data_IF_965171264040
#
_entry.id   IF_965171264040
#
_cell.length_a   1.000
_cell.length_b   1.000
_cell.length_c   1.000
_cell.angle_alpha   90.00
_cell.angle_beta   90.00
_cell.angle_gamma   90.00
#
_symmetry.space_group_name_H-M   'P 1'
#
loop_
_entity.id
_entity.type
_entity.pdbx_description
1 polymer ?
#
# COMPACT_ATOMS: atom_id res chain seq x y z
N UNK A 1 18.81 10.35 -8.28
CA UNK A 1 17.49 10.87 -8.63
C UNK A 1 16.30 10.58 -8.00
N UNK A 2 16.19 9.28 -7.19
CA UNK A 2 15.48 8.01 -6.51
C UNK A 2 15.65 8.85 -5.33
N UNK A 3 14.57 9.77 -4.25
CA UNK A 3 14.73 9.88 -2.66
C UNK A 3 14.26 11.22 -2.40
N UNK A 4 13.02 11.57 -2.73
CA UNK A 4 12.19 12.97 -2.83
C UNK A 4 11.47 12.04 -1.67
N UNK A 5 10.89 10.77 -1.51
CA UNK A 5 10.16 10.14 -0.18
C UNK A 5 10.66 10.36 0.34
N UNK A 6 12.10 9.83 0.61
CA UNK A 6 12.68 9.17 1.85
C UNK A 6 12.95 10.55 2.34
N UNK A 7 14.11 11.77 1.41
CA UNK A 7 13.73 13.16 2.29
C UNK A 7 12.96 13.64 3.72
N UNK A 8 11.45 13.44 2.45
CA UNK A 8 10.22 13.23 3.55
C UNK A 8 10.08 12.78 4.67
N UNK A 9 10.38 10.96 4.18
CA UNK A 9 10.07 10.78 5.62
C UNK A 9 10.67 11.49 6.52
N UNK A 10 12.36 11.17 6.53
CA UNK A 10 13.54 11.77 7.20
C UNK A 10 12.81 13.02 8.17
N UNK A 11 12.14 13.96 7.01
CA UNK A 11 12.04 15.05 7.84
C UNK A 11 10.74 15.19 8.55
N UNK A 12 9.87 13.74 8.54
CA UNK A 12 8.69 14.30 9.47
C UNK A 12 9.03 13.19 10.02
N UNK A 13 9.68 12.03 10.49
CA UNK A 13 9.84 11.16 11.40
C UNK A 13 10.52 11.28 12.69
N UNK A 14 10.81 12.34 13.07
CA UNK A 14 10.29 13.21 14.71
C UNK A 14 9.13 14.08 15.02
N UNK A 15 8.14 13.31 14.51
CA UNK A 15 6.68 13.88 14.55
C UNK A 15 5.59 13.06 15.11
N UNK A 16 4.66 13.50 15.86
CA UNK A 16 3.93 11.98 16.39
C UNK A 16 3.37 11.53 14.91
N UNK A 17 3.32 10.35 14.78
CA UNK A 17 2.98 9.22 13.67
C UNK A 17 1.87 9.57 12.84
N UNK A 18 0.50 10.20 13.48
CA UNK A 18 -0.49 10.70 12.95
C UNK A 18 -0.19 12.16 11.99
N UNK A 19 0.54 12.97 12.80
CA UNK A 19 1.08 13.98 11.97
C UNK A 19 2.07 14.00 11.01
N UNK A 20 2.78 12.94 10.91
CA UNK A 20 3.86 12.92 10.33
C UNK A 20 3.54 12.48 8.92
N UNK A 21 2.16 11.02 9.22
CA UNK A 21 1.10 10.31 8.31
C UNK A 21 0.49 11.71 7.20
N UNK A 22 -0.15 12.59 8.10
CA UNK A 22 -1.11 13.70 7.30
C UNK A 22 0.27 14.10 6.64
N UNK A 23 1.31 14.95 6.89
CA UNK A 23 2.38 15.58 6.33
C UNK A 23 2.33 14.93 5.20
N UNK A 24 2.72 13.37 4.82
CA UNK A 24 3.05 12.76 3.97
C UNK A 24 1.58 12.57 2.93
N UNK A 25 0.55 12.61 3.55
CA UNK A 25 -0.29 12.46 2.50
C UNK A 25 -0.57 13.57 2.01
N UNK A 26 -0.63 15.11 2.69
CA UNK A 26 0.03 16.28 1.94
C UNK A 26 1.00 16.43 0.74
N UNK A 27 2.04 15.74 1.50
CA UNK A 27 2.90 15.87 0.18
C UNK A 27 2.77 14.94 -1.15
N UNK A 28 1.97 14.00 -0.88
CA UNK A 28 1.83 12.89 -2.10
C UNK A 28 0.57 13.51 -2.59
N UNK A 29 -0.72 13.83 -2.21
CA UNK A 29 -1.60 14.22 -3.17
C UNK A 29 -1.12 15.73 -3.35
N UNK A 30 -0.66 16.42 -2.93
CA UNK A 30 -0.45 17.91 -3.98
C UNK A 30 1.13 17.58 -5.18
N UNK A 31 1.69 16.69 -4.89
CA UNK A 31 2.57 16.78 -5.75
C UNK A 31 2.67 16.31 -7.17
N UNK A 32 2.66 17.42 -7.84
CA UNK A 32 2.41 17.44 -9.72
C UNK A 32 3.11 16.37 -10.36
N UNK A 33 4.27 16.00 -10.02
CA UNK A 33 4.70 14.85 -10.49
C UNK A 33 4.27 13.49 -9.51
N UNK A 34 3.51 13.31 -9.35
CA UNK A 34 2.78 11.87 -9.13
C UNK A 34 3.81 10.53 -9.21
N UNK A 35 4.17 10.42 -10.34
CA UNK A 35 4.69 9.53 -11.65
C UNK A 35 6.03 9.06 -10.98
N UNK A 36 6.49 10.36 -10.37
CA UNK A 36 8.26 9.90 -9.59
C UNK A 36 7.74 9.31 -8.15
N UNK A 37 7.18 9.56 -7.82
CA UNK A 37 6.89 9.29 -6.48
C UNK A 37 6.47 7.92 -6.28
N UNK A 38 5.37 7.65 -7.59
CA UNK A 38 4.66 6.25 -7.53
C UNK A 38 6.71 4.93 -7.82
N UNK A 39 7.58 5.55 -8.30
CA UNK A 39 8.00 4.93 -8.93
C UNK A 39 9.42 4.53 -7.59
N UNK A 40 9.13 5.50 -6.74
CA UNK A 40 9.80 5.75 -5.33
C UNK A 40 9.66 4.69 -3.98
N UNK A 41 7.76 4.25 -4.34
CA UNK A 41 8.02 3.02 -3.51
C UNK A 41 7.76 1.59 -3.77
N UNK A 42 7.53 0.94 -2.81
CA UNK A 42 7.47 -0.88 -3.55
C UNK A 42 8.19 -1.93 -3.10
N UNK A 43 9.59 -0.97 -2.90
CA UNK A 43 10.74 -2.01 -1.94
C UNK A 43 11.44 -1.18 -0.98
N UNK A 44 11.00 -1.58 0.17
CA UNK A 44 11.65 -0.38 1.17
C UNK A 44 13.20 -0.80 1.36
N UNK A 45 13.69 0.39 1.29
CA UNK A 45 15.27 0.53 1.15
C UNK A 45 16.02 -0.07 1.93
N UNK A 46 17.03 -0.52 1.94
CA UNK A 46 17.70 -1.34 3.10
C UNK A 46 18.77 -0.24 3.90
N UNK A 47 18.16 1.07 3.46
CA UNK A 47 19.19 1.61 4.30
C UNK A 47 17.88 2.57 5.47
N UNK A 48 16.71 2.01 5.71
CA UNK A 48 15.80 2.30 6.58
C UNK A 48 16.21 1.13 7.80
N UNK A 49 16.40 1.55 8.87
CA UNK A 49 16.40 0.62 9.78
C UNK A 49 15.16 -0.15 10.33
N UNK A 50 15.32 -1.64 10.46
CA UNK A 50 14.27 -2.60 10.86
C UNK A 50 13.60 -2.26 12.05
N UNK A 51 12.38 -2.42 11.61
CA UNK A 51 11.03 -1.97 12.80
C UNK A 51 11.40 -0.43 13.37
N UNK A 52 11.90 0.29 12.98
CA UNK A 52 11.97 1.96 12.47
C UNK A 52 10.67 2.41 12.43
N UNK A 53 10.70 3.72 12.82
CA UNK A 53 9.40 4.95 12.54
C UNK A 53 9.63 5.23 11.18
N UNK A 54 10.63 5.14 10.22
CA UNK A 54 11.07 5.53 8.90
C UNK A 54 10.30 3.99 8.15
N UNK A 55 10.67 3.00 8.69
CA UNK A 55 10.03 1.58 8.02
C UNK A 55 8.28 1.61 8.10
N UNK A 56 7.63 2.26 9.22
CA UNK A 56 6.37 2.34 9.04
C UNK A 56 5.58 3.07 8.34
N UNK A 57 6.49 4.88 8.65
CA UNK A 57 6.12 5.78 7.64
C UNK A 57 6.08 5.55 6.01
N UNK A 58 6.89 4.58 5.83
CA UNK A 58 7.07 4.24 4.42
C UNK A 58 6.17 2.98 3.89
N UNK A 59 5.85 2.45 4.84
CA UNK A 59 4.70 1.15 4.74
C UNK A 59 3.53 2.14 4.69
N UNK A 60 3.31 3.13 5.12
CA UNK A 60 2.13 4.05 5.16
C UNK A 60 2.07 4.99 4.01
N UNK A 61 3.03 5.57 3.40
CA UNK A 61 3.56 6.21 2.71
C UNK A 61 2.34 5.56 1.43
N UNK A 62 3.27 4.30 1.31
CA UNK A 62 2.56 3.25 0.27
C UNK A 62 1.37 3.05 -0.05
N UNK A 63 0.38 2.95 1.03
CA UNK A 63 -0.97 3.10 0.91
C UNK A 63 -1.81 4.39 0.63
N UNK A 64 -1.01 5.40 1.30
CA UNK A 64 -0.86 6.76 0.54
C UNK A 64 -0.95 7.01 -1.18
N UNK A 65 0.30 6.27 -1.46
CA UNK A 65 0.26 6.31 -2.85
C UNK A 65 -0.38 5.62 -3.71
N UNK A 66 -1.00 4.58 -3.15
CA UNK A 66 -2.17 3.86 -3.67
C UNK A 66 -2.92 4.46 -4.36
N UNK A 67 -4.16 4.89 -2.90
CA UNK A 67 -4.89 5.42 -2.54
C UNK A 67 -4.78 7.07 -4.04
N UNK A 68 -4.02 7.39 -4.03
CA UNK A 68 -3.81 8.28 -5.32
C UNK A 68 -3.42 7.97 -6.22
N UNK A 69 -2.56 6.55 -6.81
CA UNK A 69 -2.94 6.27 -7.88
C UNK A 69 -4.65 5.76 -8.57
N UNK A 70 -5.57 5.44 -7.54
CA UNK A 70 -6.77 5.33 -7.88
C UNK A 70 -7.43 6.45 -8.12
N UNK A 71 -7.04 7.35 -7.52
CA UNK A 71 -7.52 8.89 -7.89
C UNK A 71 -7.31 9.27 -9.30
N UNK A 72 -5.98 9.10 -9.43
CA UNK A 72 -5.35 9.37 -11.03
C UNK A 72 -6.19 8.44 -11.73
N UNK A 73 -6.50 6.92 -11.73
CA UNK A 73 -7.60 6.25 -12.65
C UNK A 73 -8.53 6.67 -12.97
N UNK A 74 -9.36 7.85 -12.37
CA UNK A 74 -10.71 7.99 -11.77
C UNK A 74 -11.79 7.47 -10.73
N UNK A 75 -10.86 6.72 -9.92
CA UNK A 75 -12.03 6.50 -8.96
C UNK A 75 -11.78 7.70 -7.88
N UNK A 76 -12.99 7.54 -6.57
CA UNK A 76 -12.77 8.26 -5.59
C UNK A 76 -12.12 7.23 -4.27
N UNK A 77 -11.43 7.80 -3.98
CA UNK A 77 -9.78 7.17 -3.07
C UNK A 77 -9.40 7.82 -2.15
N UNK A 78 -9.96 6.75 -0.64
CA UNK A 78 -9.34 7.79 0.72
C UNK A 78 -7.95 6.19 1.28
N UNK A 79 -7.40 7.14 1.83
CA UNK A 79 -6.66 6.01 3.10
C UNK A 79 -7.49 6.06 4.77
N UNK A 80 -7.81 5.03 4.91
CA UNK A 80 -8.76 4.52 6.03
C UNK A 80 -8.29 4.57 7.35
N UNK A 81 -7.91 5.20 8.02
CA UNK A 81 -7.80 5.88 9.49
C UNK A 81 -7.86 4.86 10.34
N UNK A 82 -9.34 3.99 10.60
CA UNK A 82 -9.16 3.27 11.72
C UNK A 82 -7.86 2.04 11.64
N UNK A 83 -7.78 1.94 13.17
CA UNK A 83 -6.43 1.20 13.37
C UNK A 83 -7.08 -0.37 13.73
N UNK A 84 -6.69 -1.30 13.16
CA UNK A 84 -6.89 -2.71 13.48
C UNK A 84 -8.29 -3.62 12.76
N UNK A 85 -8.19 -4.44 11.92
CA UNK A 85 -9.23 -5.58 11.66
C UNK A 85 -9.96 -4.67 10.35
N UNK A 86 -9.12 -3.77 9.22
CA UNK A 86 -9.78 -2.95 8.39
C UNK A 86 -8.24 -2.87 7.73
N UNK A 87 -8.80 -3.08 5.96
CA UNK A 87 -7.80 -2.40 4.77
C UNK A 87 -7.53 -1.15 4.87
N UNK A 88 -6.13 -1.06 4.37
CA UNK A 88 -6.01 0.71 4.48
C UNK A 88 -6.62 1.29 3.45
N UNK A 89 -6.96 1.39 2.72
CA UNK A 89 -7.02 2.11 1.47
C UNK A 89 -8.16 1.80 0.86
N UNK A 90 -9.52 2.26 0.91
CA UNK A 90 -11.03 2.13 -0.15
C UNK A 90 -10.70 3.16 -1.19
N UNK A 91 -11.92 2.83 -2.51
CA UNK A 91 -11.94 3.59 -3.23
C UNK A 91 -13.38 3.05 -3.82
N UNK A 92 -14.40 3.87 -4.51
CA UNK A 92 -15.01 3.68 -4.94
C UNK A 92 -15.30 4.16 -6.56
N UNK A 93 -16.13 3.60 -7.89
CA UNK A 93 -16.28 3.83 -8.56
C UNK A 93 -18.25 4.45 -9.01
N UNK A 94 -18.17 5.71 -8.69
CA UNK A 94 -19.53 6.47 -8.92
C UNK A 94 -20.34 6.18 -10.27
N UNK A 95 -19.27 6.14 -11.03
CA UNK A 95 -19.78 6.19 -12.43
C UNK A 95 -20.49 4.23 -12.69
N UNK A 96 -19.25 3.53 -12.19
CA UNK A 96 -19.75 2.07 -12.50
C UNK A 96 -20.32 1.37 -11.18
N UNK A 97 -20.49 2.12 -9.87
CA UNK A 97 -21.51 1.64 -9.00
C UNK A 97 -20.35 0.35 -8.20
N UNK A 98 -19.00 0.53 -8.46
CA UNK A 98 -19.07 -0.55 -7.32
C UNK A 98 -17.83 0.27 -6.69
N UNK A 99 -17.83 -0.57 -5.15
CA UNK A 99 -16.13 -0.40 -4.28
C UNK A 99 -15.28 -1.15 -4.24
N UNK A 100 -14.34 -1.42 -3.62
CA UNK A 100 -12.92 -1.83 -3.78
C UNK A 100 -12.09 -1.25 -2.17
N UNK A 101 -11.61 -2.57 -1.74
CA UNK A 101 -10.35 -2.36 -1.02
C UNK A 101 -9.82 -2.46 -1.12
N UNK A 102 -8.23 -2.07 -0.33
CA UNK A 102 -6.90 -2.47 -1.08
C UNK A 102 -5.87 -2.58 0.34
N UNK A 103 -4.56 -3.05 0.21
CA UNK A 103 -3.74 -2.75 1.23
C UNK A 103 -2.58 -3.36 0.19
N UNK A 104 -1.55 -2.35 0.55
CA UNK A 104 -0.11 -2.05 -0.06
C UNK A 104 0.96 -2.64 0.35
N UNK A 105 1.58 -3.68 0.02
CA UNK A 105 2.80 -4.45 0.81
C UNK A 105 4.07 -4.27 0.13
N UNK A 106 4.70 -4.02 0.63
CA UNK A 106 6.26 -3.50 0.59
C UNK A 106 6.90 -3.84 1.65
N UNK A 107 8.13 -5.08 0.98
CA UNK A 107 9.28 -6.08 1.60
C UNK A 107 10.56 -5.36 1.59
N UNK A 108 11.37 -5.43 1.88
CA UNK A 108 12.34 -5.41 1.55
C UNK A 108 13.36 -6.51 0.45
N UNK A 109 13.95 -5.79 -0.28
CA UNK A 109 14.74 -6.41 -1.00
C UNK A 109 15.67 -7.82 -0.79
N UNK A 110 16.51 -7.25 0.12
CA UNK A 110 17.26 -8.24 0.85
C UNK A 110 16.25 -9.37 1.29
N UNK A 111 15.11 -9.53 1.62
CA UNK A 111 13.65 -10.56 1.86
C UNK A 111 13.78 -11.77 1.07
N UNK A 112 14.53 -12.62 1.48
CA UNK A 112 14.50 -13.87 0.35
C UNK A 112 13.34 -14.81 0.40
N UNK A 113 12.95 -14.89 1.84
CA UNK A 113 11.89 -15.55 1.97
C UNK A 113 10.37 -14.90 2.74
N UNK A 114 9.30 -14.97 1.61
CA UNK A 114 8.11 -14.57 2.00
C UNK A 114 7.43 -15.43 2.19
N UNK A 115 6.48 -15.78 4.09
CA UNK A 115 5.57 -16.58 3.74
C UNK A 115 4.19 -16.04 3.34
N UNK A 116 3.47 -16.87 2.54
CA UNK A 116 2.06 -16.80 2.38
C UNK A 116 1.10 -15.57 3.35
N UNK A 117 1.51 -16.01 4.87
CA UNK A 117 0.77 -15.04 5.65
C UNK A 117 1.47 -13.30 5.55
N UNK A 118 2.79 -12.93 5.17
CA UNK A 118 2.54 -11.92 5.28
C UNK A 118 2.19 -11.23 3.70
N UNK A 119 1.05 -11.76 3.28
CA UNK A 119 0.25 -11.30 2.14
C UNK A 119 -1.08 -10.58 3.13
N UNK A 120 -1.27 -11.28 3.67
CA UNK A 120 -2.60 -11.10 4.76
C UNK A 120 -3.87 -11.25 3.63
N UNK A 121 -3.85 -12.28 2.75
CA UNK A 121 -5.02 -12.65 1.95
C UNK A 121 -6.47 -12.77 2.10
N UNK A 122 -5.96 -13.44 3.29
CA UNK A 122 -7.30 -13.86 4.48
C UNK A 122 -7.55 -12.63 4.91
N UNK A 123 -6.85 -11.90 6.08
CA UNK A 123 -7.44 -10.82 6.41
C UNK A 123 -8.38 -9.70 5.30
N UNK A 124 -7.76 -9.63 4.23
CA UNK A 124 -8.08 -8.66 3.08
C UNK A 124 -9.36 -8.72 2.59
N UNK A 125 -10.01 -10.04 2.37
CA UNK A 125 -10.84 -10.76 2.23
C UNK A 125 -11.91 -10.68 3.30
N UNK A 126 -11.81 -10.77 4.42
CA UNK A 126 -12.47 -10.58 5.43
C UNK A 126 -12.54 -8.89 5.92
N UNK A 127 -11.79 -7.76 5.49
CA UNK A 127 -11.64 -6.36 5.46
C UNK A 127 -13.14 -5.72 4.31
N UNK A 128 -12.79 -6.86 3.28
CA UNK A 128 -13.68 -6.25 2.38
C UNK A 128 -15.13 -5.57 2.90
N UNK A 129 -15.81 -6.30 3.39
CA UNK A 129 -16.84 -6.05 3.96
C UNK A 129 -18.13 -6.30 3.00
N UNK A 130 -18.82 -5.10 2.39
CA UNK A 130 -19.39 -4.99 1.62
C UNK A 130 -19.31 -4.40 0.25
N UNK A 131 -17.76 -4.13 -0.18
CA UNK A 131 -17.14 -3.81 -1.14
C UNK A 131 -17.03 -5.05 -2.05
N UNK A 132 -17.14 -4.96 -3.59
CA UNK A 132 -17.36 -5.88 -4.54
C UNK A 132 -15.75 -6.77 -4.30
N UNK A 133 -14.69 -5.48 -4.58
CA UNK A 133 -13.49 -6.00 -4.62
C UNK A 133 -12.67 -5.83 -3.94
N UNK A 134 -11.80 -6.34 -3.39
CA UNK A 134 -10.60 -6.54 -2.45
C UNK A 134 -9.58 -6.78 -3.64
N UNK A 135 -8.08 -5.96 -3.25
CA UNK A 135 -6.74 -5.68 -4.25
C UNK A 135 -5.72 -5.58 -3.17
N UNK A 136 -4.65 -6.41 -3.29
CA UNK A 136 -3.70 -6.93 -2.79
C UNK A 136 -2.51 -6.16 -3.67
N UNK A 137 -2.12 -4.98 -3.14
CA UNK A 137 -0.69 -4.13 -4.92
C UNK A 137 0.34 -4.56 -3.67
N UNK A 138 1.58 -5.21 -4.61
CA UNK A 138 2.47 -5.35 -4.53
C UNK A 138 3.38 -5.71 -5.52
N UNK A 139 5.07 -5.00 -5.82
CA UNK A 139 5.66 -4.84 -6.45
C UNK A 139 5.82 -6.01 -7.51
N UNK A 140 5.19 -6.42 -8.55
CA UNK A 140 5.65 -7.97 -9.51
C UNK A 140 6.96 -8.95 -9.18
N UNK A 141 7.75 -8.22 -9.19
CA UNK A 141 9.12 -8.85 -8.28
C UNK A 141 9.27 -9.42 -6.79
N UNK A 142 8.38 -9.04 -6.34
CA UNK A 142 8.12 -9.39 -4.59
C UNK A 142 7.18 -10.07 -4.82
N UNK A 143 6.32 -10.48 -5.50
CA UNK A 143 5.27 -11.42 -5.82
C UNK A 143 6.28 -12.93 -5.43
N UNK A 144 5.74 -14.11 -5.31
CA UNK A 144 6.07 -15.52 -4.63
C UNK A 144 6.46 -16.21 -5.88
N UNK A 145 7.18 -17.30 -6.15
CA UNK A 145 7.09 -18.50 -7.11
C UNK A 145 5.35 -18.66 -7.43
N UNK A 146 4.94 -19.05 -8.70
CA UNK A 146 3.81 -19.25 -9.01
C UNK A 146 3.17 -20.64 -8.75
N UNK A 147 3.72 -21.64 -7.48
CA UNK A 147 3.82 -22.61 -6.96
C UNK A 147 3.25 -22.00 -5.33
N UNK A 148 3.26 -21.20 -5.29
CA UNK A 148 3.09 -20.34 -4.21
C UNK A 148 1.39 -20.31 -3.52
N UNK A 149 0.88 -20.69 -2.10
CA UNK A 149 -0.32 -20.79 -2.44
C UNK A 149 -1.00 -19.32 -2.16
N UNK A 150 -0.22 -18.40 -2.21
CA UNK A 150 -1.54 -17.15 -2.64
C UNK A 150 -2.05 -16.93 -3.34
N UNK A 151 -1.63 -17.55 -4.55
CA UNK A 151 -2.73 -17.35 -5.94
C UNK A 151 -3.51 -18.37 -5.76
N UNK A 152 -3.49 -19.69 -5.51
CA UNK A 152 -4.79 -20.79 -4.92
C UNK A 152 -5.71 -19.52 -3.78
N UNK A 153 -5.17 -18.99 -2.96
CA UNK A 153 -5.72 -18.32 -1.82
C UNK A 153 -6.96 -16.83 -2.60
N UNK A 154 -5.62 -16.24 -3.35
CA UNK A 154 -6.49 -15.28 -4.14
C UNK A 154 -7.74 -15.53 -5.09
N UNK A 155 -7.58 -16.82 -5.78
CA UNK A 155 -8.77 -16.73 -6.84
C UNK A 155 -9.51 -17.57 -5.69
N UNK A 156 -9.57 -18.46 -4.86
CA UNK A 156 -10.81 -18.67 -3.99
C UNK A 156 -11.39 -17.85 -2.74
N UNK A 157 -10.43 -16.23 -2.98
CA UNK A 157 -11.27 -15.84 -2.05
C UNK A 157 -11.59 -14.47 -2.89
N UNK A 158 -11.48 -14.62 -4.36
CA UNK A 158 -11.84 -13.25 -5.64
C UNK A 158 -10.81 -12.25 -4.27
N UNK A 159 -9.71 -12.14 -4.16
CA UNK A 159 -8.77 -11.21 -3.81
C UNK A 159 -7.40 -10.59 -5.49
N UNK A 160 -7.91 -9.91 -6.23
CA UNK A 160 -6.84 -9.35 -7.18
C UNK A 160 -5.27 -8.99 -6.99
N UNK A 161 -4.48 -9.94 -6.90
CA UNK A 161 -3.34 -9.25 -6.70
C UNK A 161 -3.02 -8.33 -8.00
N UNK A 162 -2.45 -7.19 -7.54
CA UNK A 162 -2.18 -6.29 -8.75
C UNK A 162 -0.67 -5.60 -8.32
N UNK A 163 -0.08 -5.21 -9.71
CA UNK A 163 1.32 -4.47 -9.27
C UNK A 163 1.61 -3.06 -9.97
#
# INVERSE_FOLDING_TARGET
MFNRLLKKINKVKSLEFDKATEELENFVYNNSNFLYILGEIGAIPESIEHDSTEEKLFSKVSDIVLSRAFIEIGLNSEVLKQRGNSADVFAESKFYGYSLVADAKSFRMSRTAKNQKDFKINSLNNWRGNSEYAILCNPYFQYPKKTSQIYSQSMNYNVCLFS
#
